data_IF_849193385981
#
_entry.id   IF_849193385981
#
_cell.length_a   1.000
_cell.length_b   1.000
_cell.length_c   1.000
_cell.angle_alpha   90.00
_cell.angle_beta   90.00
_cell.angle_gamma   90.00
#
_symmetry.space_group_name_H-M   'P 1'
#
loop_
_entity.id
_entity.type
_entity.pdbx_description
1 polymer ?
#
# COMPACT_ATOMS: atom_id res chain seq x y z
N UNK A 1 43.53 37.77 -12.71
CA UNK A 1 43.71 36.48 -12.81
C UNK A 1 43.43 35.51 -11.99
N UNK A 2 42.45 34.71 -11.56
CA UNK A 2 41.27 34.73 -12.26
C UNK A 2 40.28 33.75 -11.17
N UNK A 3 39.04 34.12 -11.07
CA UNK A 3 38.21 33.53 -10.12
C UNK A 3 38.03 32.27 -10.71
N UNK A 4 37.44 31.02 -9.65
CA UNK A 4 36.53 30.08 -9.97
C UNK A 4 35.52 29.98 -8.85
N UNK A 5 34.34 30.17 -8.88
CA UNK A 5 33.13 29.64 -8.74
C UNK A 5 32.65 28.71 -8.57
N UNK A 6 32.50 27.45 -8.10
CA UNK A 6 32.31 25.76 -8.24
C UNK A 6 30.71 25.97 -8.31
N UNK A 7 29.79 25.95 -9.34
CA UNK A 7 28.62 25.92 -9.20
C UNK A 7 28.60 24.79 -9.40
N UNK A 8 28.00 23.89 -8.53
CA UNK A 8 27.29 22.25 -8.30
C UNK A 8 25.96 22.25 -9.17
N UNK A 9 26.15 21.84 -10.16
CA UNK A 9 24.75 22.19 -10.92
C UNK A 9 24.39 20.50 -10.67
N UNK A 10 22.98 20.58 -10.48
CA UNK A 10 21.80 19.55 -9.99
C UNK A 10 21.36 18.74 -11.15
N UNK A 11 22.53 17.81 -11.60
CA UNK A 11 22.01 16.95 -13.09
C UNK A 11 20.60 16.34 -13.22
N UNK A 12 19.48 16.89 -13.80
CA UNK A 12 18.83 16.33 -13.63
C UNK A 12 18.47 14.88 -14.75
N UNK A 13 18.96 13.91 -14.02
CA UNK A 13 18.37 12.00 -14.75
C UNK A 13 17.48 11.96 -15.28
N UNK A 14 18.06 12.20 -16.94
CA UNK A 14 16.83 11.57 -18.33
C UNK A 14 16.50 10.04 -17.43
N UNK A 15 15.25 9.93 -18.14
CA UNK A 15 14.30 8.52 -18.19
C UNK A 15 15.61 7.33 -18.55
N UNK A 16 16.12 6.87 -17.34
CA UNK A 16 16.55 4.86 -17.78
C UNK A 16 16.03 4.22 -17.46
N UNK A 17 15.68 2.71 -18.06
CA UNK A 17 14.96 1.98 -18.05
C UNK A 17 15.11 1.37 -16.53
N UNK A 18 14.86 1.18 -15.71
CA UNK A 18 14.68 0.69 -13.94
C UNK A 18 14.75 -1.19 -13.92
N UNK A 19 16.22 -1.58 -13.80
CA UNK A 19 16.18 -3.13 -13.75
C UNK A 19 16.02 -3.17 -12.59
N UNK A 20 15.45 -4.60 -11.47
CA UNK A 20 14.68 -4.70 -10.37
C UNK A 20 15.95 -5.06 -9.15
N UNK A 21 16.98 -4.23 -8.54
CA UNK A 21 17.67 -4.06 -7.94
C UNK A 21 17.76 -3.18 -6.85
N UNK A 22 17.22 -2.06 -7.43
CA UNK A 22 17.46 -0.28 -6.84
C UNK A 22 16.69 -0.30 -5.73
N UNK A 23 17.32 0.05 -4.55
CA UNK A 23 16.17 0.16 -3.48
C UNK A 23 15.29 1.98 -4.13
N UNK A 24 14.48 1.84 -4.04
CA UNK A 24 13.59 3.00 -4.62
C UNK A 24 13.87 4.12 -2.84
N UNK A 25 14.61 5.46 -3.60
CA UNK A 25 14.51 6.02 -2.60
C UNK A 25 13.13 6.78 -2.38
N UNK A 26 12.89 7.12 -0.63
CA UNK A 26 12.06 7.46 -0.05
C UNK A 26 11.48 8.40 -0.80
N UNK A 27 11.71 9.79 -1.09
CA UNK A 27 11.87 10.57 -1.85
C UNK A 27 11.01 10.16 -3.50
N UNK A 28 11.33 8.85 -3.92
CA UNK A 28 10.75 8.67 -5.36
C UNK A 28 8.89 8.07 -5.22
N UNK A 29 8.90 7.71 -4.01
CA UNK A 29 7.83 7.16 -3.27
C UNK A 29 6.94 8.49 -3.90
N UNK A 30 7.11 9.57 -2.53
CA UNK A 30 6.72 10.47 -2.32
C UNK A 30 6.15 11.29 -4.09
N UNK A 31 6.97 11.47 -4.41
CA UNK A 31 7.35 11.82 -6.01
C UNK A 31 6.03 11.16 -7.25
N UNK A 32 6.02 10.22 -6.96
CA UNK A 32 5.48 9.26 -7.80
C UNK A 32 3.58 9.41 -7.01
N UNK A 33 3.67 9.43 -5.85
CA UNK A 33 2.32 10.13 -5.44
C UNK A 33 1.60 11.60 -5.45
N UNK A 34 2.57 12.77 -5.92
CA UNK A 34 2.77 13.66 -6.29
C UNK A 34 1.40 13.79 -7.84
N UNK A 35 1.63 13.28 -8.49
CA UNK A 35 1.34 12.80 -10.04
C UNK A 35 0.04 12.35 -10.00
N UNK A 36 -0.61 12.14 -8.53
CA UNK A 36 -1.76 11.50 -8.48
C UNK A 36 -3.31 12.17 -8.12
N UNK A 37 -4.16 12.02 -8.39
CA UNK A 37 -5.09 12.56 -7.87
C UNK A 37 -5.91 12.08 -6.48
N UNK A 38 -6.24 12.93 -5.57
CA UNK A 38 -6.40 12.91 -4.06
C UNK A 38 -7.28 11.54 -4.09
N UNK A 39 -7.03 11.07 -2.82
CA UNK A 39 -7.44 9.60 -2.70
C UNK A 39 -8.07 8.95 -3.87
N UNK A 40 -6.73 8.78 -4.90
CA UNK A 40 -7.01 7.75 -5.63
C UNK A 40 -6.30 6.00 -5.52
N UNK A 41 -4.93 6.70 -4.77
CA UNK A 41 -3.90 5.23 -4.42
C UNK A 41 -4.59 4.74 -3.49
N UNK A 42 -4.26 3.65 -3.88
CA UNK A 42 -4.32 2.08 -3.18
C UNK A 42 -3.44 2.14 -2.48
N UNK A 43 -2.60 2.32 -1.19
CA UNK A 43 -1.58 1.43 0.04
C UNK A 43 -1.20 0.49 0.10
N UNK A 44 -0.69 -0.42 0.06
CA UNK A 44 -0.76 -1.88 0.84
C UNK A 44 0.73 -2.49 0.75
N UNK A 45 0.39 -2.71 2.73
CA UNK A 45 1.62 -2.81 3.00
C UNK A 45 0.95 -4.12 4.54
N UNK A 46 1.91 -5.56 4.23
CA UNK A 46 1.77 -6.04 5.23
C UNK A 46 3.06 -6.26 6.52
N UNK A 47 3.63 -5.16 6.65
CA UNK A 47 4.19 -4.77 7.70
C UNK A 47 5.88 -5.22 7.44
N UNK A 48 6.70 -5.51 8.46
CA UNK A 48 8.05 -6.10 8.39
C UNK A 48 7.70 -7.25 8.64
N UNK A 49 7.13 -8.15 9.38
CA UNK A 49 7.45 -9.22 10.08
C UNK A 49 6.46 -10.64 8.79
N UNK A 50 5.54 -10.39 8.57
CA UNK A 50 5.27 -10.92 7.43
C UNK A 50 5.90 -11.19 5.75
N UNK A 51 5.68 -12.42 5.60
CA UNK A 51 6.16 -12.88 4.16
C UNK A 51 5.03 -13.53 3.92
N UNK A 52 4.43 -13.27 2.82
CA UNK A 52 3.39 -13.52 2.38
C UNK A 52 3.61 -15.21 1.27
N UNK A 53 2.88 -16.37 1.69
CA UNK A 53 2.69 -17.37 0.77
C UNK A 53 2.67 -16.62 -0.94
N UNK A 54 3.36 -17.70 -1.57
CA UNK A 54 3.21 -17.15 -3.81
C UNK A 54 1.54 -17.05 -3.73
N UNK A 55 0.69 -18.03 -3.26
CA UNK A 55 -1.15 -17.97 -3.15
C UNK A 55 -1.17 -16.25 -2.79
N UNK A 56 -0.97 -16.17 -1.97
CA UNK A 56 -1.59 -14.91 -1.32
C UNK A 56 -1.11 -13.76 -2.24
N UNK A 57 0.46 -13.30 -2.63
CA UNK A 57 1.02 -12.86 -3.61
C UNK A 57 0.44 -12.78 -4.97
N UNK A 58 0.14 -13.78 -5.18
CA UNK A 58 -0.87 -13.66 -6.61
C UNK A 58 -2.24 -13.25 -6.61
N UNK A 59 -2.93 -13.70 -5.15
CA UNK A 59 -4.62 -13.01 -4.92
C UNK A 59 -4.08 -11.69 -5.11
N UNK A 60 -3.62 -11.22 -4.13
CA UNK A 60 -3.28 -9.31 -4.19
C UNK A 60 -2.65 -8.72 -5.37
N UNK A 61 -1.96 -9.70 -6.54
CA UNK A 61 -1.13 -8.86 -7.31
C UNK A 61 -2.43 -8.56 -8.26
N UNK A 62 -3.41 -9.64 -8.61
CA UNK A 62 -4.44 -9.63 -9.33
C UNK A 62 -5.58 -8.87 -8.89
N UNK A 63 -5.61 -8.76 -7.63
CA UNK A 63 -6.76 -7.68 -7.10
C UNK A 63 -6.49 -6.65 -7.12
N UNK A 64 -4.99 -5.78 -7.26
CA UNK A 64 -4.35 -4.80 -7.59
C UNK A 64 -4.51 -4.73 -9.22
N UNK A 65 -4.46 -5.33 -9.82
CA UNK A 65 -4.34 -5.58 -11.75
C UNK A 65 -5.39 -5.21 -11.87
N UNK A 66 -7.04 -6.02 -11.28
CA UNK A 66 -8.08 -5.86 -11.96
C UNK A 66 -8.76 -4.38 -11.15
N UNK A 67 -8.56 -4.43 -10.09
CA UNK A 67 -9.12 -2.57 -9.73
C UNK A 67 -8.76 -1.64 -10.78
N UNK A 68 -7.88 -1.52 -11.37
CA UNK A 68 -7.35 -0.44 -12.31
C UNK A 68 -7.32 0.83 -11.79
N UNK A 69 -6.80 0.75 -10.67
CA UNK A 69 -6.58 1.87 -9.53
C UNK A 69 -5.04 2.19 -9.24
N UNK A 70 -4.47 2.95 -9.16
CA UNK A 70 -2.84 3.44 -8.75
C UNK A 70 -2.85 2.41 -7.69
N UNK A 71 -1.62 2.37 -7.44
CA UNK A 71 -1.49 1.20 -6.16
C UNK A 71 0.05 1.69 -5.91
N UNK A 72 0.24 1.89 -4.65
CA UNK A 72 1.77 1.65 -3.63
C UNK A 72 1.55 0.28 -3.15
N UNK A 73 3.18 -0.80 -3.38
CA UNK A 73 3.07 -1.96 -2.85
C UNK A 73 4.01 -2.33 -2.02
N UNK A 74 4.00 -1.75 -1.04
CA UNK A 74 5.63 -2.99 -0.46
C UNK A 74 5.47 -4.04 -0.19
N UNK A 75 6.38 -4.84 -1.28
CA UNK A 75 6.93 -6.10 -1.28
C UNK A 75 8.35 -6.28 -0.83
N UNK A 76 8.35 -7.12 -0.14
CA UNK A 76 10.26 -7.11 0.48
C UNK A 76 10.60 -8.31 -0.13
N UNK A 77 11.71 -7.95 -0.66
CA UNK A 77 12.39 -9.29 -0.69
C UNK A 77 12.31 -10.46 0.37
N UNK A 78 12.39 -12.05 -0.30
CA UNK A 78 12.24 -13.00 0.68
C UNK A 78 13.80 -13.11 1.26
N UNK A 79 13.69 -13.14 2.36
CA UNK A 79 15.09 -13.47 3.22
C UNK A 79 15.80 -14.70 2.97
N UNK A 80 16.99 -14.84 3.02
CA UNK A 80 17.73 -15.41 1.99
C UNK A 80 17.29 -17.16 2.52
N UNK A 81 16.85 -17.45 3.67
CA UNK A 81 15.93 -18.72 4.44
C UNK A 81 14.65 -18.62 3.92
N UNK A 82 13.98 -17.94 3.25
CA UNK A 82 12.88 -18.12 3.21
C UNK A 82 12.58 -18.71 1.82
N UNK A 83 12.28 -19.65 1.13
CA UNK A 83 11.87 -20.35 0.03
C UNK A 83 10.31 -20.03 -0.11
N UNK A 84 9.74 -19.11 -1.03
CA UNK A 84 8.68 -18.88 -1.57
C UNK A 84 8.13 -18.00 -1.36
N UNK A 85 8.35 -16.74 -0.37
CA UNK A 85 7.70 -15.68 0.05
C UNK A 85 7.38 -14.75 -0.70
N UNK A 86 6.93 -13.81 -0.81
CA UNK A 86 6.67 -12.29 -1.43
C UNK A 86 7.28 -12.09 -2.66
N UNK A 87 7.69 -13.28 -3.37
CA UNK A 87 7.76 -13.18 -4.98
C UNK A 87 6.47 -12.79 -6.05
N UNK A 88 6.38 -11.48 -6.89
CA UNK A 88 5.42 -11.13 -7.57
C UNK A 88 4.89 -11.88 -8.31
N UNK A 89 4.22 -12.19 -9.31
CA UNK A 89 3.49 -13.03 -10.85
C UNK A 89 4.37 -12.83 -10.93
N UNK A 90 4.82 -13.79 -12.27
CA UNK A 90 5.40 -12.93 -13.69
C UNK A 90 4.52 -12.19 -14.25
N UNK A 91 5.33 -11.34 -15.49
CA UNK A 91 4.63 -10.27 -16.18
C UNK A 91 3.97 -9.43 -14.98
N UNK A 92 3.93 -9.40 -14.03
CA UNK A 92 3.09 -8.41 -13.11
C UNK A 92 3.31 -6.86 -13.52
N UNK A 93 4.92 -6.60 -13.11
CA UNK A 93 5.30 -5.38 -13.37
C UNK A 93 5.37 -4.59 -14.36
N UNK A 94 5.21 -5.43 -15.27
CA UNK A 94 5.20 -4.83 -16.88
C UNK A 94 4.14 -5.02 -17.53
N UNK A 95 3.25 -5.73 -16.70
CA UNK A 95 0.95 -5.36 -16.77
C UNK A 95 1.24 -4.06 -16.06
N UNK A 96 1.74 -3.67 -15.26
CA UNK A 96 1.32 -2.67 -13.97
C UNK A 96 1.95 -1.36 -13.74
N UNK A 97 3.09 -1.34 -14.90
CA UNK A 97 4.17 -0.54 -14.97
C UNK A 97 3.57 1.00 -14.99
N UNK A 98 2.55 1.52 -15.45
CA UNK A 98 1.63 2.74 -15.39
C UNK A 98 0.95 2.61 -14.52
N UNK A 99 0.35 1.90 -13.88
CA UNK A 99 -0.54 1.93 -13.05
C UNK A 99 -0.13 2.06 -11.71
N UNK A 100 0.89 1.06 -11.38
CA UNK A 100 1.19 0.86 -9.91
C UNK A 100 2.79 0.98 -9.46
N UNK A 101 3.30 1.15 -8.60
CA UNK A 101 4.71 1.16 -7.95
C UNK A 101 4.95 0.25 -6.56
N UNK A 102 5.79 -0.57 -7.26
CA UNK A 102 6.09 -1.01 -6.09
C UNK A 102 7.72 -1.15 -5.30
N UNK A 103 7.63 -1.19 -4.51
CA UNK A 103 8.91 -0.75 -3.42
C UNK A 103 9.80 -1.58 -2.58
N UNK A 104 10.65 -2.34 -2.10
CA UNK A 104 10.82 -3.02 -0.64
C UNK A 104 10.46 -2.32 0.39
N UNK A 105 10.40 -1.08 0.57
CA UNK A 105 10.15 -0.50 1.98
C UNK A 105 9.89 1.47 1.39
N UNK A 106 8.88 1.82 2.40
CA UNK A 106 8.32 3.07 2.04
C UNK A 106 8.35 3.99 3.44
N UNK A 107 8.40 4.86 3.39
CA UNK A 107 8.22 6.04 4.92
C UNK A 107 6.92 5.73 5.28
N UNK A 108 6.31 4.81 5.77
CA UNK A 108 4.59 4.31 5.80
C UNK A 108 3.96 5.58 6.40
N UNK A 109 4.25 6.10 7.38
CA UNK A 109 3.65 7.47 8.01
C UNK A 109 3.65 8.43 6.75
N UNK A 110 4.39 9.13 6.53
CA UNK A 110 4.43 10.02 5.14
C UNK A 110 3.50 9.82 4.11
N UNK A 111 3.60 8.37 3.97
CA UNK A 111 2.44 7.76 2.74
C UNK A 111 1.61 7.94 3.22
N UNK A 112 0.80 7.90 4.27
CA UNK A 112 -0.36 7.50 4.68
C UNK A 112 -0.75 8.76 4.72
N UNK A 113 0.20 10.15 5.22
CA UNK A 113 -0.17 11.64 5.42
C UNK A 113 -0.47 12.04 4.04
N UNK A 114 -0.50 11.42 2.69
CA UNK A 114 0.05 11.91 1.74
C UNK A 114 -1.82 11.98 0.70
N UNK A 115 -2.02 13.41 0.32
CA UNK A 115 -3.75 13.42 -0.15
C UNK A 115 -3.87 12.64 -0.89
N UNK A 116 -2.98 11.99 -1.95
CA UNK A 116 -3.15 10.86 -2.85
C UNK A 116 -3.77 9.57 -2.29
N UNK A 117 -3.17 9.26 -0.90
CA UNK A 117 -3.80 7.77 -0.53
C UNK A 117 -5.21 7.79 -0.13
N UNK A 118 -5.96 6.86 -0.89
CA UNK A 118 -7.53 7.15 -0.43
C UNK A 118 -8.16 5.63 0.28
N UNK A 119 -6.92 4.74 0.29
CA UNK A 119 -7.24 3.46 0.81
C UNK A 119 -5.92 2.45 1.69
N UNK A 120 -5.83 2.22 2.53
CA UNK A 120 -4.75 1.09 3.40
C UNK A 120 -4.99 0.05 3.31
N UNK A 121 -4.58 -1.13 2.13
CA UNK A 121 -4.76 -2.36 2.50
C UNK A 121 -3.44 -2.65 3.53
N UNK A 122 -4.23 -3.50 5.04
CA UNK A 122 -3.34 -3.64 5.47
C UNK A 122 -3.53 -4.93 6.58
N UNK A 123 -1.86 -5.39 6.76
CA UNK A 123 -2.27 -6.88 8.23
C UNK A 123 -3.05 -6.54 9.07
N UNK A 124 -3.17 -5.45 9.54
CA UNK A 124 -4.24 -4.96 10.97
C UNK A 124 -3.01 -5.03 12.37
N UNK A 125 -1.52 -4.78 12.05
CA UNK A 125 -0.57 -4.54 12.92
C UNK A 125 -0.91 -2.89 13.77
N UNK A 126 -0.81 -3.42 15.07
CA UNK A 126 -1.42 -2.27 15.77
C UNK A 126 -0.83 -0.72 15.33
N UNK A 127 0.51 -0.67 15.34
CA UNK A 127 1.57 0.43 14.82
C UNK A 127 0.75 1.05 13.72
N UNK A 128 1.02 0.30 12.49
CA UNK A 128 -0.02 0.07 11.10
C UNK A 128 -1.35 0.71 11.34
N UNK A 129 -1.92 0.72 12.55
CA UNK A 129 -3.70 1.03 12.32
C UNK A 129 -3.76 2.18 13.14
N UNK A 130 -2.65 3.01 13.97
CA UNK A 130 -2.80 3.73 14.47
C UNK A 130 -1.86 4.83 13.73
N UNK A 131 -0.90 4.61 12.61
CA UNK A 131 -1.03 5.57 11.46
C UNK A 131 -1.70 5.97 10.63
N UNK A 132 -2.89 4.82 10.76
CA UNK A 132 -3.95 5.03 9.31
C UNK A 132 -4.61 6.03 10.08
N UNK A 133 -5.22 6.16 11.28
CA UNK A 133 -6.31 6.14 12.15
C UNK A 133 -6.07 7.84 12.34
N UNK A 134 -4.39 8.28 12.26
CA UNK A 134 -3.89 9.17 12.85
C UNK A 134 -4.11 10.33 11.84
N UNK A 135 -4.39 9.85 10.14
CA UNK A 135 -4.16 10.44 8.96
C UNK A 135 -5.28 10.37 8.60
N UNK A 136 -6.15 9.40 9.33
CA UNK A 136 -7.59 9.49 8.81
C UNK A 136 -7.70 8.40 7.18
N UNK A 137 -6.49 7.43 7.44
CA UNK A 137 -6.72 7.02 5.92
C UNK A 137 -7.90 5.39 6.50
N UNK A 138 -8.97 5.13 5.62
CA UNK A 138 -9.76 3.86 5.57
C UNK A 138 -9.01 2.49 5.16
N UNK A 139 -9.32 1.44 5.88
CA UNK A 139 -8.89 0.59 6.09
C UNK A 139 -9.37 -0.77 4.95
N UNK A 140 -8.70 -1.20 4.62
CA UNK A 140 -9.09 -2.78 3.95
C UNK A 140 -8.43 -3.62 5.02
N UNK A 141 -8.80 -4.04 5.66
CA UNK A 141 -8.15 -5.04 7.00
C UNK A 141 -7.60 -6.57 6.52
N UNK A 142 -6.48 -7.11 6.24
CA UNK A 142 -6.34 -7.89 5.31
C UNK A 142 -5.14 -8.93 6.49
N UNK A 143 -5.99 -9.33 8.08
CA UNK A 143 -4.99 -9.83 8.76
C UNK A 143 -4.23 -10.82 8.64
N UNK A 144 -2.90 -11.48 9.27
CA UNK A 144 -2.02 -12.45 8.69
C UNK A 144 -2.71 -13.19 10.24
N UNK A 145 -1.58 -12.87 11.11
CA UNK A 145 -1.16 -13.82 12.55
C UNK A 145 -1.74 -12.62 13.64
N UNK A 146 -1.38 -13.76 14.81
CA UNK A 146 -1.44 -13.01 16.37
C UNK A 146 -2.61 -12.19 16.46
N UNK A 147 -2.50 -11.17 17.08
CA UNK A 147 -3.30 -10.34 17.58
C UNK A 147 -4.27 -9.52 16.25
N UNK A 148 -3.93 -10.16 14.67
CA UNK A 148 -4.42 -9.21 13.63
C UNK A 148 -5.93 -9.15 13.61
N UNK A 149 -6.46 -10.46 13.51
CA UNK A 149 -7.51 -10.84 13.74
C UNK A 149 -8.65 -9.83 14.81
N UNK A 150 -8.05 -9.75 16.25
CA UNK A 150 -8.87 -9.23 16.80
C UNK A 150 -8.52 -7.43 16.58
N UNK A 151 -7.41 -6.99 15.75
CA UNK A 151 -7.76 -5.79 15.66
C UNK A 151 -8.23 -5.43 14.55
N UNK A 152 -8.48 -6.31 13.18
CA UNK A 152 -9.05 -5.87 12.31
C UNK A 152 -10.96 -5.45 12.65
N UNK A 153 -11.40 -6.58 13.59
CA UNK A 153 -12.93 -6.31 14.21
C UNK A 153 -13.13 -4.80 15.10
N UNK A 154 -11.66 -4.38 15.34
CA UNK A 154 -12.24 -3.11 16.06
C UNK A 154 -11.78 -2.02 14.89
N UNK A 155 -11.18 -2.56 13.76
CA UNK A 155 -11.72 -1.52 12.85
C UNK A 155 -12.94 -1.85 11.94
N UNK A 156 -13.22 -3.29 11.71
CA UNK A 156 -14.68 -3.18 11.06
C UNK A 156 -15.45 -2.37 11.81
N UNK A 157 -15.92 -3.19 12.94
CA UNK A 157 -16.93 -3.28 13.85
C UNK A 157 -17.09 -2.31 15.00
N UNK A 158 -16.18 -2.02 15.27
CA UNK A 158 -16.04 -0.90 16.53
C UNK A 158 -15.84 0.50 16.28
N UNK A 159 -15.02 1.09 15.30
CA UNK A 159 -13.92 2.40 14.87
C UNK A 159 -14.94 2.63 13.34
N UNK A 160 -14.99 1.26 12.68
CA UNK A 160 -15.78 1.58 11.52
C UNK A 160 -15.11 2.53 10.78
N UNK A 161 -13.78 2.25 10.34
CA UNK A 161 -13.40 3.09 9.73
C UNK A 161 -12.14 1.60 8.35
N UNK A 162 -13.04 0.60 8.16
CA UNK A 162 -12.20 -0.21 7.67
C UNK A 162 -13.39 -1.47 7.17
N UNK A 163 -12.97 -2.24 6.61
CA UNK A 163 -13.49 -3.23 6.17
C UNK A 163 -12.54 -4.66 6.25
N UNK A 164 -12.81 -5.67 7.18
CA UNK A 164 -12.37 -6.98 7.47
C UNK A 164 -12.91 -8.01 6.16
N UNK A 165 -11.66 -8.15 5.41
CA UNK A 165 -11.56 -9.14 4.08
C UNK A 165 -11.51 -10.74 5.14
N UNK A 166 -12.95 -11.62 4.92
CA UNK A 166 -12.81 -12.72 5.25
C UNK A 166 -11.88 -13.88 4.53
N UNK A 167 -10.68 -14.69 5.58
CA UNK A 167 -9.93 -15.90 4.66
C UNK A 167 -10.48 -16.32 4.28
N UNK A 168 -10.15 -17.19 2.88
CA UNK A 168 -10.81 -18.26 2.35
C UNK A 168 -10.87 -19.24 3.42
N UNK A 169 -11.27 -20.62 3.17
CA UNK A 169 -10.82 -21.85 3.07
C UNK A 169 -9.84 -22.45 3.12
N UNK A 170 -8.81 -21.83 2.11
CA UNK A 170 -8.05 -21.92 1.69
C UNK A 170 -6.44 -21.35 2.20
N UNK A 171 -6.84 -20.85 3.40
CA UNK A 171 -5.84 -19.89 4.56
C UNK A 171 -5.87 -18.65 3.77
N UNK A 172 -6.53 -18.26 2.66
CA UNK A 172 -5.80 -17.00 2.10
C UNK A 172 -7.11 -16.13 1.66
N UNK A 173 -6.57 -14.80 1.70
CA UNK A 173 -7.86 -13.74 0.98
C UNK A 173 -8.04 -13.79 -0.64
N UNK A 174 -9.17 -14.31 -1.32
CA UNK A 174 -9.30 -14.12 -2.48
C UNK A 174 -9.52 -12.84 -3.80
N UNK A 175 -8.43 -12.66 -4.22
CA UNK A 175 -8.86 -11.88 -5.26
C UNK A 175 -9.87 -10.50 -5.66
N UNK A 176 -11.11 -11.54 -5.41
CA UNK A 176 -12.33 -10.96 -6.04
C UNK A 176 -12.98 -10.37 -4.97
N UNK A 177 -12.58 -10.63 -3.53
CA UNK A 177 -12.86 -10.63 -2.55
C UNK A 177 -12.19 -8.88 -2.26
N UNK A 178 -10.97 -9.39 -2.09
CA UNK A 178 -10.17 -7.79 -2.05
C UNK A 178 -10.48 -6.74 -2.66
N UNK A 179 -10.43 -7.01 -4.18
CA UNK A 179 -10.86 -5.78 -5.41
C UNK A 179 -11.90 -5.32 -5.25
N UNK A 180 -13.10 -5.79 -4.63
CA UNK A 180 -14.43 -5.62 -4.14
C UNK A 180 -14.36 -4.89 -3.24
N UNK A 181 -14.05 -5.25 -2.07
CA UNK A 181 -13.71 -4.59 -0.65
C UNK A 181 -12.72 -2.98 -1.12
N UNK A 182 -11.36 -2.94 -1.96
CA UNK A 182 -10.86 -2.14 -2.50
C UNK A 182 -12.13 -0.91 -2.82
N UNK A 183 -12.61 -1.61 -4.18
CA UNK A 183 -13.56 -0.60 -4.68
C UNK A 183 -14.98 0.28 -3.77
N UNK A 184 -14.90 -1.24 -2.94
CA UNK A 184 -16.35 -0.56 -1.71
C UNK A 184 -15.62 0.59 -0.81
N UNK A 185 -14.67 0.47 -0.17
CA UNK A 185 -13.96 1.37 0.77
C UNK A 185 -13.81 2.66 -0.06
N UNK A 186 -13.09 2.45 -1.48
CA UNK A 186 -13.13 3.68 -2.44
C UNK A 186 -14.31 4.54 -2.69
N UNK A 187 -15.03 4.13 -3.43
CA UNK A 187 -15.90 4.32 -4.14
C UNK A 187 -17.72 3.86 -4.07
N UNK A 188 -17.37 3.00 -3.28
CA UNK A 188 -18.70 2.18 -2.66
C UNK A 188 -19.52 3.57 -1.62
N UNK A 189 -20.85 3.10 -1.35
CA UNK A 189 -21.65 3.71 -0.23
C UNK A 189 -21.68 3.40 1.34
N UNK A 190 -21.30 2.24 1.29
CA UNK A 190 -20.24 1.78 2.59
C UNK A 190 -19.02 2.86 3.34
N UNK A 191 -18.39 2.99 1.73
CA UNK A 191 -16.85 3.71 1.49
C UNK A 191 -17.50 5.11 2.07
N UNK A 192 -18.16 5.54 1.07
CA UNK A 192 -18.55 6.72 2.33
C UNK A 192 -18.44 7.19 3.64
N UNK A 193 -19.65 6.49 4.43
CA UNK A 193 -19.18 6.21 5.70
C UNK A 193 -18.00 5.78 6.34
N UNK A 194 -17.54 4.97 5.78
CA UNK A 194 -16.26 4.35 6.36
C UNK A 194 -15.03 5.62 6.37
N UNK A 195 -15.26 6.55 5.28
CA UNK A 195 -14.35 7.46 4.82
C UNK A 195 -14.80 8.48 6.16
N UNK A 196 -16.12 9.01 6.10
CA UNK A 196 -16.38 9.87 7.53
C UNK A 196 -15.79 9.60 8.65
N UNK A 197 -16.15 8.18 8.60
CA UNK A 197 -15.32 7.93 10.31
C UNK A 197 -14.47 7.76 10.41
N UNK A 198 -13.14 7.63 9.12
CA UNK A 198 -11.65 7.52 9.33
C UNK A 198 -11.27 9.41 9.53
N UNK A 199 -12.03 10.20 9.49
CA UNK A 199 -11.58 11.33 9.21
C UNK A 199 -11.29 12.26 10.91
N UNK A 200 -9.85 12.41 11.23
CA UNK A 200 -9.82 12.98 11.69
C UNK A 200 -9.71 14.53 12.09
N UNK A 201 -10.35 14.90 12.44
CA UNK A 201 -10.98 16.52 13.47
C UNK A 201 -9.51 17.15 13.68
N UNK A 202 -9.48 18.22 12.59
CA UNK A 202 -8.16 18.99 12.96
C UNK A 202 -8.98 20.44 13.27
N UNK A 203 -8.55 20.53 14.78
CA UNK A 203 -8.76 21.65 15.65
C UNK A 203 -8.32 22.74 14.95
N UNK A 204 -9.12 23.58 14.45
CA UNK A 204 -8.99 24.96 13.44
C UNK A 204 -8.53 26.15 14.18
#
# INVERSE_FOLDING_TARGET
>A
MIGFALTLTYGRKTRATRTGDEQCDPADCLSWLDERPDSSVVYVSFGSLAALPTEQMEEVADALRSSKRPFLWVVKAPYAHQKGGNSLPEGFMEATSKQGLVVPWCPQLDILAHRAVGCFVTHCGWNSILEALSQGVPMVAVPQWSDQQTNSKFVSDVWKTGMHVEISNKGFVLRGELERFIREVMEGERGAHIRENSQVERPG
#
